data_IF_112483839356
#
_entry.id   IF_112483839356
#
_cell.length_a   1.000
_cell.length_b   1.000
_cell.length_c   1.000
_cell.angle_alpha   90.00
_cell.angle_beta   90.00
_cell.angle_gamma   90.00
#
_symmetry.space_group_name_H-M   'P 1'
#
loop_
_entity.id
_entity.type
_entity.pdbx_description
1 polymer ?
#
# COMPACT_ATOMS: atom_id res chain seq x y z
N UNK A 1 -9.69 -20.48 15.45
CA UNK A 1 -7.57 -20.50 16.01
C UNK A 1 -7.94 -18.99 16.06
N UNK A 2 -6.92 -18.82 17.39
CA UNK A 2 -6.75 -17.73 17.89
C UNK A 2 -6.31 -16.60 16.63
N UNK A 3 -6.61 -15.67 17.17
CA UNK A 3 -6.58 -14.14 16.62
C UNK A 3 -4.81 -13.46 16.97
N UNK A 4 -3.88 -14.42 17.45
CA UNK A 4 -2.96 -14.18 17.89
C UNK A 4 -2.20 -14.43 17.70
N UNK A 5 -1.71 -15.42 16.19
CA UNK A 5 -1.07 -16.08 15.86
C UNK A 5 -0.21 -15.64 14.57
N UNK A 6 -0.37 -14.78 14.04
CA UNK A 6 0.13 -13.94 12.69
C UNK A 6 1.15 -12.35 13.01
N UNK A 7 2.45 -12.90 12.92
CA UNK A 7 3.25 -11.41 13.42
C UNK A 7 3.82 -10.98 12.07
N UNK A 8 3.56 -10.11 11.92
CA UNK A 8 4.58 -8.90 10.92
C UNK A 8 6.04 -8.81 10.75
N UNK A 9 7.17 -9.52 10.35
CA UNK A 9 8.27 -9.50 10.05
C UNK A 9 8.88 -7.81 9.61
N UNK A 10 7.81 -7.09 9.59
CA UNK A 10 7.86 -5.67 9.31
C UNK A 10 8.04 -5.20 10.13
N UNK A 11 7.16 -5.41 11.13
CA UNK A 11 6.56 -4.60 12.59
C UNK A 11 7.92 -3.55 13.17
N UNK A 12 9.11 -3.26 13.21
CA UNK A 12 10.21 -2.81 13.73
C UNK A 12 10.45 -1.49 12.56
N UNK A 13 10.10 -1.94 11.35
CA UNK A 13 10.59 -0.94 10.40
C UNK A 13 9.89 -0.27 9.38
N UNK A 14 8.52 -0.39 9.22
CA UNK A 14 7.29 -0.44 8.38
C UNK A 14 6.93 0.69 9.25
N UNK A 15 6.48 0.93 10.30
CA UNK A 15 6.08 1.99 11.28
C UNK A 15 4.81 2.42 10.76
N UNK A 16 3.99 1.26 10.41
CA UNK A 16 2.32 1.09 10.30
C UNK A 16 1.64 0.72 10.77
N UNK A 17 1.52 -0.51 11.72
CA UNK A 17 1.02 -0.82 12.72
C UNK A 17 1.74 -0.86 14.06
N UNK A 18 1.56 0.25 14.82
CA UNK A 18 2.08 0.75 16.17
C UNK A 18 1.88 -0.09 17.16
N UNK A 19 0.65 -0.76 17.32
CA UNK A 19 -0.14 -1.99 18.70
C UNK A 19 -0.10 -3.04 18.22
N UNK A 20 0.74 -3.89 16.77
CA UNK A 20 0.66 -4.88 17.05
C UNK A 20 1.81 -5.87 17.96
N UNK A 21 2.42 -5.48 18.55
CA UNK A 21 2.91 -6.09 19.61
C UNK A 21 2.01 -6.44 20.76
N UNK A 22 1.02 -5.93 20.65
CA UNK A 22 -0.08 -6.68 22.17
C UNK A 22 -1.13 -7.46 21.09
N UNK A 23 -2.15 -8.32 22.15
CA UNK A 23 -2.82 -8.95 21.40
C UNK A 23 -4.22 -7.50 21.10
N UNK A 24 -4.96 -8.35 20.27
CA UNK A 24 -6.07 -7.77 19.74
C UNK A 24 -7.28 -7.38 21.26
N UNK A 25 -7.54 -7.62 22.08
CA UNK A 25 -7.82 -7.86 23.36
C UNK A 25 -7.62 -6.40 23.76
N UNK A 26 -6.27 -6.24 23.76
CA UNK A 26 -5.91 -5.44 24.54
C UNK A 26 -5.19 -4.12 24.03
N UNK A 27 -5.23 -4.28 22.75
CA UNK A 27 -5.31 -3.30 21.26
C UNK A 27 -6.80 -2.44 21.74
N UNK A 28 -8.01 -2.97 22.29
CA UNK A 28 -9.35 -2.34 22.61
C UNK A 28 -9.15 -1.93 24.03
N UNK A 29 -8.75 -2.58 24.62
CA UNK A 29 -8.90 -1.84 25.97
C UNK A 29 -8.09 -1.10 26.19
N UNK A 30 -6.50 -0.38 25.71
CA UNK A 30 -5.72 0.35 25.94
C UNK A 30 -6.59 1.98 25.14
N UNK A 31 -7.38 1.51 23.99
CA UNK A 31 -7.83 2.34 23.43
C UNK A 31 -8.82 2.96 24.13
N UNK A 32 -10.31 1.86 24.75
CA UNK A 32 -11.34 2.23 25.33
C UNK A 32 -10.70 2.83 26.67
N UNK A 33 -9.45 2.69 27.39
CA UNK A 33 -9.20 3.09 28.86
C UNK A 33 -9.00 4.75 27.99
N UNK A 34 -7.66 5.04 26.85
CA UNK A 34 -7.51 6.09 26.59
C UNK A 34 -8.37 6.89 26.12
N UNK A 35 -9.61 6.54 25.74
CA UNK A 35 -10.63 7.77 25.50
C UNK A 35 -11.53 7.53 26.66
N UNK A 36 -11.86 6.90 27.66
CA UNK A 36 -12.38 7.35 28.76
C UNK A 36 -11.75 8.23 29.47
N UNK A 37 -10.16 8.10 29.58
CA UNK A 37 -9.44 9.42 30.15
C UNK A 37 -9.57 10.33 29.41
N UNK A 38 -9.59 10.70 28.07
CA UNK A 38 -9.54 11.45 27.34
C UNK A 38 -10.80 12.78 27.79
N UNK A 39 -12.03 12.11 27.60
CA UNK A 39 -13.14 12.75 27.77
C UNK A 39 -14.21 12.31 28.74
N UNK A 40 -13.30 11.98 30.13
CA UNK A 40 -13.93 11.71 31.38
C UNK A 40 -14.77 12.87 32.06
N UNK A 41 -14.31 14.36 31.63
CA UNK A 41 -15.16 15.30 31.85
C UNK A 41 -15.92 15.88 31.33
N UNK A 42 -16.48 15.42 29.99
CA UNK A 42 -17.16 15.39 28.93
C UNK A 42 -18.36 14.75 28.87
N UNK A 43 -18.24 13.34 28.91
CA UNK A 43 -19.56 12.30 28.63
C UNK A 43 -18.41 11.19 29.03
N UNK A 44 -19.35 10.22 28.81
CA UNK A 44 -18.94 8.62 29.30
C UNK A 44 -19.00 8.17 27.96
N UNK A 45 -17.99 6.91 27.64
CA UNK A 45 -17.39 6.47 26.41
C UNK A 45 -18.18 5.30 26.15
N UNK A 46 -19.12 5.06 25.12
CA UNK A 46 -19.52 3.54 24.92
C UNK A 46 -18.30 2.72 24.98
N UNK A 47 -18.98 1.39 25.18
CA UNK A 47 -17.77 0.61 24.22
C UNK A 47 -17.33 0.44 22.61
N UNK A 48 -16.06 0.28 22.96
CA UNK A 48 -15.37 0.28 21.15
C UNK A 48 -15.86 -0.83 20.49
N UNK A 49 -16.71 -1.33 19.44
CA UNK A 49 -17.09 -2.07 18.47
C UNK A 49 -16.05 -2.38 17.68
N UNK A 50 -15.68 -4.15 18.15
CA UNK A 50 -14.61 -4.32 17.57
C UNK A 50 -14.57 -5.27 16.16
N UNK A 51 -13.49 -5.61 15.25
CA UNK A 51 -13.74 -6.35 14.10
C UNK A 51 -13.66 -7.75 14.36
N UNK A 52 -14.39 -8.80 13.96
CA UNK A 52 -14.36 -10.04 14.21
C UNK A 52 -13.06 -10.81 13.56
N UNK A 53 -12.10 -10.12 12.17
CA UNK A 53 -10.86 -10.37 12.13
C UNK A 53 -10.07 -9.11 11.38
N UNK A 54 -9.12 -8.60 12.00
CA UNK A 54 -8.49 -7.64 12.40
C UNK A 54 -7.58 -7.59 11.65
N UNK A 55 -7.71 -8.43 9.74
CA UNK A 55 -6.51 -8.49 9.06
C UNK A 55 -7.35 -8.51 7.52
N UNK A 56 -6.63 -7.82 6.90
CA UNK A 56 -7.23 -7.58 5.41
C UNK A 56 -7.77 -6.45 5.09
N UNK A 57 -8.30 -5.73 5.79
CA UNK A 57 -9.60 -4.87 5.72
C UNK A 57 -8.98 -3.42 4.66
N UNK A 58 -7.94 -3.47 4.75
CA UNK A 58 -6.85 -2.15 3.91
C UNK A 58 -7.42 -2.43 2.25
N UNK A 59 -8.47 -1.79 1.76
CA UNK A 59 -9.23 -1.81 0.22
C UNK A 59 -7.79 -0.63 -0.28
N UNK A 60 -7.57 -0.04 0.49
CA UNK A 60 -6.96 0.86 -0.47
C UNK A 60 -5.15 0.89 -0.13
N UNK A 61 -4.61 0.16 -1.17
CA UNK A 61 -3.44 -0.04 -0.96
C UNK A 61 -2.56 0.99 -2.25
N UNK A 62 -1.38 1.71 -1.13
CA UNK A 62 -0.19 2.45 -1.94
C UNK A 62 1.04 1.92 -2.00
N UNK A 63 1.43 1.85 -2.58
CA UNK A 63 3.07 1.07 -2.83
C UNK A 63 4.63 2.28 -3.94
N UNK A 64 5.26 2.46 -3.01
CA UNK A 64 6.37 2.90 -3.64
C UNK A 64 6.82 1.61 -4.27
N UNK A 65 7.48 2.38 -5.55
CA UNK A 65 8.65 1.31 -6.53
C UNK A 65 9.93 2.07 -6.50
N UNK A 66 10.58 1.09 -6.55
CA UNK A 66 12.44 1.39 -6.61
C UNK A 66 13.28 0.56 -6.50
N UNK A 67 14.36 0.67 -6.34
CA UNK A 67 15.28 -0.03 -6.10
C UNK A 67 15.93 -0.71 -4.66
N UNK A 68 15.78 -1.76 -4.54
CA UNK A 68 16.08 -2.39 -3.42
C UNK A 68 17.50 -2.22 -3.15
N UNK A 69 18.16 -2.45 -1.78
CA UNK A 69 19.68 -2.44 -1.15
C UNK A 69 20.60 -3.16 -2.85
N UNK A 70 20.08 -4.11 -3.09
CA UNK A 70 20.74 -5.31 -4.14
C UNK A 70 20.41 -4.88 -5.82
N UNK A 71 20.06 -3.34 -5.81
CA UNK A 71 19.36 -3.11 -7.28
C UNK A 71 18.35 -3.49 -7.88
N UNK A 72 17.45 -4.51 -7.43
CA UNK A 72 16.34 -4.78 -7.44
C UNK A 72 15.08 -4.16 -7.75
N UNK A 73 14.24 -4.14 -8.91
CA UNK A 73 12.72 -3.64 -8.67
C UNK A 73 12.39 -4.54 -7.24
N UNK A 74 12.14 -3.20 -6.42
CA UNK A 74 10.98 -3.62 -5.24
C UNK A 74 9.52 -2.68 -5.45
N UNK A 75 8.73 -3.16 -4.91
CA UNK A 75 7.78 -2.51 -4.35
C UNK A 75 7.44 -2.53 -2.47
N UNK A 76 7.02 -1.62 -1.88
CA UNK A 76 6.58 -1.55 -0.80
C UNK A 76 6.24 -0.14 -0.09
N UNK A 77 6.95 0.65 0.75
CA UNK A 77 6.62 1.91 1.68
C UNK A 77 8.09 2.42 2.03
N UNK A 78 7.85 3.63 2.68
CA UNK A 78 8.94 4.09 2.92
C UNK A 78 9.18 3.50 4.54
N UNK A 79 10.62 3.71 5.18
CA UNK A 79 10.63 3.54 6.55
C UNK A 79 10.18 4.52 6.96
N UNK A 80 9.72 4.53 8.39
CA UNK A 80 8.90 5.82 9.10
C UNK A 80 10.23 6.90 9.78
N UNK A 81 10.06 8.15 8.43
CA UNK A 81 10.83 9.47 9.00
C UNK A 81 12.32 9.18 7.76
N UNK A 82 11.81 8.49 7.07
CA UNK A 82 13.09 8.52 5.57
C UNK A 82 12.21 8.21 4.57
N UNK A 83 13.15 8.02 3.13
CA UNK A 83 12.78 8.15 2.06
C UNK A 83 13.16 7.11 1.94
N UNK A 84 13.95 6.03 2.61
CA UNK A 84 14.41 4.45 2.61
C UNK A 84 13.23 3.69 2.06
N UNK A 85 13.20 2.85 0.94
CA UNK A 85 12.27 1.94 0.79
C UNK A 85 12.57 0.51 1.32
N UNK A 86 11.20 0.29 1.82
CA UNK A 86 11.59 -1.32 2.27
C UNK A 86 10.71 -2.15 1.97
N UNK A 87 11.07 -3.36 1.40
CA UNK A 87 10.44 -3.96 0.37
C UNK A 87 9.18 -4.52 1.06
N UNK A 88 8.08 -4.75 0.77
CA UNK A 88 6.89 -5.35 1.44
C UNK A 88 6.00 -6.36 0.20
N UNK A 89 6.31 -7.49 0.49
CA UNK A 89 5.59 -8.80 -0.43
C UNK A 89 4.53 -9.05 0.27
N UNK A 90 4.01 -9.04 1.28
CA UNK A 90 2.92 -8.82 2.11
C UNK A 90 2.56 -8.07 3.32
N UNK A 91 1.24 -7.77 3.62
CA UNK A 91 1.14 -6.86 4.67
C UNK A 91 -0.41 -7.47 5.08
N UNK A 92 -0.08 -7.29 6.74
CA UNK A 92 -1.30 -8.02 7.15
C UNK A 92 -2.90 -7.36 7.41
N UNK A 93 -2.37 -6.21 6.86
CA UNK A 93 -3.48 -5.43 6.98
C UNK A 93 -4.20 -5.28 5.26
N UNK A 94 -3.65 -5.59 4.57
CA UNK A 94 -4.21 -4.85 3.22
C UNK A 94 -4.49 -6.45 2.57
N UNK A 95 -5.68 -6.15 1.44
CA UNK A 95 -6.51 -7.11 1.00
C UNK A 95 -5.32 -7.78 -0.18
N UNK A 96 -5.54 -8.92 0.09
CA UNK A 96 -3.94 -9.95 -0.39
C UNK A 96 -4.45 -9.81 -2.04
N UNK A 97 -5.61 -9.45 -2.34
CA UNK A 97 -5.45 -9.46 -4.07
C UNK A 97 -4.95 -7.93 -4.46
N UNK A 98 -4.24 -6.94 -4.00
CA UNK A 98 -3.61 -5.88 -3.93
C UNK A 98 -2.34 -6.27 -3.95
N UNK A 99 -1.92 -7.22 -3.04
CA UNK A 99 -0.59 -7.86 -2.94
C UNK A 99 -0.02 -9.00 -4.25
N UNK A 100 -1.04 -9.68 -4.61
CA UNK A 100 -0.92 -10.13 -6.30
C UNK A 100 -0.94 -9.18 -7.33
N UNK A 101 -1.46 -8.32 -7.45
CA UNK A 101 -2.04 -7.34 -8.39
C UNK A 101 -0.19 -6.41 -8.36
N UNK A 102 0.19 -6.48 -7.17
CA UNK A 102 1.46 -5.08 -6.57
C UNK A 102 2.95 -6.00 -7.07
N UNK A 103 2.70 -7.85 -6.84
CA UNK A 103 3.72 -8.36 -7.65
C UNK A 103 3.47 -8.60 -9.03
N UNK A 104 2.41 -8.93 -9.44
CA UNK A 104 2.30 -8.72 -10.95
C UNK A 104 3.04 -7.81 -11.78
N UNK A 105 2.54 -6.32 -10.94
CA UNK A 105 3.35 -5.36 -11.88
C UNK A 105 4.73 -5.19 -11.74
N UNK A 106 5.53 -5.00 -10.73
CA UNK A 106 6.82 -5.88 -10.50
C UNK A 106 7.56 -6.67 -11.70
N UNK A 107 6.66 -7.83 -11.69
CA UNK A 107 7.31 -8.90 -12.35
C UNK A 107 7.00 -8.00 -14.26
N UNK A 108 6.00 -7.51 -14.47
CA UNK A 108 5.75 -7.10 -15.91
C UNK A 108 6.39 -5.80 -15.88
N UNK A 109 6.75 -5.00 -15.27
CA UNK A 109 7.65 -3.55 -15.29
C UNK A 109 9.46 -4.07 -15.95
N UNK A 110 9.90 -5.00 -14.67
CA UNK A 110 10.83 -5.92 -15.06
C UNK A 110 11.08 -6.22 -16.47
N UNK A 111 10.35 -7.03 -16.61
CA UNK A 111 10.06 -7.21 -18.20
C UNK A 111 10.47 -6.71 -19.64
N UNK A 112 9.55 -5.32 -19.55
CA UNK A 112 9.07 -5.00 -20.44
C UNK A 112 9.84 -4.00 -20.36
N UNK A 113 11.65 -3.59 -19.48
CA UNK A 113 12.36 -2.74 -19.25
C UNK A 113 11.27 -0.87 -18.95
N UNK A 114 10.59 -1.33 -18.11
CA UNK A 114 10.14 0.27 -17.21
C UNK A 114 10.68 0.36 -15.89
N UNK A 115 11.57 1.87 -16.81
CA UNK A 115 12.32 1.87 -15.11
C UNK A 115 11.71 2.80 -13.94
N UNK A 116 11.74 2.64 -12.75
CA UNK A 116 11.42 2.84 -11.09
C UNK A 116 11.86 4.19 -11.17
N UNK A 117 11.28 4.82 -10.43
CA UNK A 117 11.70 6.20 -10.47
C UNK A 117 12.78 6.14 -9.20
N UNK A 118 13.67 7.45 -9.19
CA UNK A 118 14.83 7.49 -8.32
C UNK A 118 14.40 8.95 -8.19
N UNK A 119 14.72 9.21 -6.73
CA UNK A 119 14.18 10.16 -6.31
C UNK A 119 15.12 11.28 -6.29
N UNK A 120 16.23 10.73 -5.84
CA UNK A 120 17.77 11.56 -5.66
C UNK A 120 18.29 11.89 -7.08
N UNK A 121 18.30 10.92 -8.12
CA UNK A 121 18.15 11.06 -9.25
C UNK A 121 17.17 12.12 -10.07
N UNK A 122 16.09 11.91 -9.84
CA UNK A 122 14.84 12.33 -10.77
C UNK A 122 15.04 11.71 -11.85
N UNK A 123 15.23 10.81 -12.07
CA UNK A 123 15.27 9.73 -12.93
C UNK A 123 14.52 8.51 -13.28
N UNK A 124 13.93 8.23 -14.75
CA UNK A 124 12.66 7.17 -14.36
C UNK A 124 11.78 7.39 -14.77
N UNK A 125 10.25 6.47 -14.29
CA UNK A 125 9.30 6.54 -14.77
C UNK A 125 8.15 6.24 -13.54
N UNK A 126 8.39 5.23 -13.38
CA UNK A 126 7.15 4.64 -12.27
C UNK A 126 7.74 4.73 -10.43
N UNK A 127 6.73 6.01 -10.31
CA UNK A 127 7.16 6.45 -8.46
C UNK A 127 6.27 5.45 -7.95
N UNK A 128 4.84 5.30 -7.95
CA UNK A 128 3.94 4.50 -6.94
C UNK A 128 2.94 4.15 -7.85
N UNK A 129 2.21 2.89 -6.94
CA UNK A 129 0.79 2.43 -7.67
C UNK A 129 0.02 2.60 -6.31
N UNK A 130 -1.58 3.19 -6.68
CA UNK A 130 -2.28 2.72 -6.02
C UNK A 130 -3.01 1.87 -6.47
N UNK A 131 -3.75 0.73 -5.70
CA UNK A 131 -5.05 -0.01 -5.85
C UNK A 131 -5.80 -0.19 -4.91
N UNK A 132 -7.49 0.23 -5.03
CA UNK A 132 -8.51 0.55 -4.65
C UNK A 132 -9.54 -0.90 -4.97
N UNK A 133 -9.31 -1.71 -3.98
CA UNK A 133 -10.69 -2.84 -4.09
C UNK A 133 -11.82 -2.66 -3.73
N UNK A 134 -12.86 -3.00 -4.20
CA UNK A 134 -14.41 -3.23 -3.67
C UNK A 134 -14.38 -4.41 -2.77
N UNK A 135 -14.78 -5.16 -1.53
CA UNK A 135 -14.77 -5.81 -1.12
C UNK A 135 -15.93 -6.89 -1.61
N UNK A 136 -17.02 -5.87 -1.68
CA UNK A 136 -18.54 -6.10 -2.24
C UNK A 136 -18.50 -6.51 -3.35
N UNK A 137 -17.97 -5.78 -4.23
CA UNK A 137 -18.05 -6.27 -5.72
C UNK A 137 -16.96 -7.03 -6.16
N UNK A 138 -16.10 -7.01 -5.71
CA UNK A 138 -14.41 -7.58 -5.83
C UNK A 138 -13.59 -6.64 -6.97
N UNK A 139 -14.33 -5.30 -7.83
CA UNK A 139 -13.98 -4.52 -8.67
C UNK A 139 -12.83 -4.14 -8.47
N UNK A 140 -11.93 -3.55 -9.11
CA UNK A 140 -10.22 -3.03 -8.52
C UNK A 140 -10.23 -1.86 -9.59
N UNK A 141 -9.53 -0.76 -9.31
CA UNK A 141 -8.97 0.18 -10.01
C UNK A 141 -7.35 0.48 -9.42
N UNK A 142 -6.44 0.41 -10.59
CA UNK A 142 -4.90 0.39 -10.39
C UNK A 142 -4.86 1.70 -11.45
N UNK A 143 -3.91 2.56 -10.16
CA UNK A 143 -3.51 3.73 -10.53
C UNK A 143 -2.21 3.67 -10.30
N UNK A 144 -1.74 4.25 -11.92
CA UNK A 144 0.02 4.13 -11.92
C UNK A 144 0.48 5.95 -11.89
N UNK A 145 1.48 6.08 -10.79
CA UNK A 145 1.71 7.11 -10.45
C UNK A 145 3.49 7.37 -11.29
N UNK A 146 3.14 7.92 -12.15
CA UNK A 146 4.59 8.42 -12.45
C UNK A 146 4.96 9.41 -13.53
N UNK A 147 6.46 9.83 -13.65
CA UNK A 147 7.29 11.55 -13.67
C UNK A 147 7.17 11.34 -15.12
N UNK A 148 5.83 11.04 -15.87
CA UNK A 148 5.47 11.17 -17.55
C UNK A 148 4.43 10.87 -17.63
N UNK A 149 3.28 11.24 -19.13
CA UNK A 149 2.05 10.66 -19.32
C UNK A 149 2.97 10.00 -20.55
N UNK A 150 4.18 9.77 -21.25
CA UNK A 150 4.60 8.90 -21.83
C UNK A 150 5.15 8.08 -21.25
N UNK A 151 4.06 6.97 -21.61
CA UNK A 151 3.94 5.36 -21.05
C UNK A 151 4.61 4.43 -21.87
N UNK A 152 5.84 3.61 -22.09
CA UNK A 152 6.43 2.86 -22.38
C UNK A 152 5.67 1.71 -22.15
N UNK A 153 5.64 0.99 -23.68
CA UNK A 153 4.74 -0.27 -24.10
C UNK A 153 3.00 -0.21 -22.95
N UNK A 154 3.16 0.90 -23.00
CA UNK A 154 0.94 1.38 -22.42
C UNK A 154 0.13 -0.27 -23.24
N UNK A 155 0.27 -0.83 -24.39
CA UNK A 155 -0.14 -1.25 -24.58
C UNK A 155 -0.18 -2.89 -24.09
N UNK A 156 0.79 -3.01 -24.06
CA UNK A 156 1.52 -4.84 -23.31
C UNK A 156 1.44 -4.47 -22.47
N UNK A 157 2.24 -3.65 -21.37
CA UNK A 157 1.42 -3.60 -19.97
C UNK A 157 0.16 -3.96 -19.58
N UNK A 158 -0.56 -2.54 -20.24
CA UNK A 158 -1.88 -2.89 -20.01
C UNK A 158 -2.80 -4.61 -20.22
N UNK A 159 -2.14 -5.13 -21.12
CA UNK A 159 -3.03 -6.66 -21.66
C UNK A 159 -2.46 -7.18 -20.89
N UNK A 160 -1.61 -7.26 -20.46
CA UNK A 160 -0.76 -8.57 -19.87
C UNK A 160 -1.26 -8.50 -18.19
N UNK A 161 -1.40 -7.05 -17.89
CA UNK A 161 -1.88 -7.05 -16.32
C UNK A 161 -3.57 -7.20 -16.15
N UNK A 162 -4.24 -7.02 -17.51
CA UNK A 162 -5.69 -7.11 -17.63
C UNK A 162 -6.08 -8.80 -17.49
N UNK A 163 -5.08 -9.79 -18.37
CA UNK A 163 -4.94 -10.78 -18.43
C UNK A 163 -4.81 -11.58 -17.38
N UNK A 164 -4.00 -11.17 -16.67
CA UNK A 164 -3.75 -11.54 -15.43
C UNK A 164 -4.63 -11.59 -14.46
N UNK A 165 -4.87 -10.04 -14.33
CA UNK A 165 -6.31 -10.08 -12.80
C UNK A 165 -7.48 -9.47 -13.47
N UNK A 166 -8.22 -9.88 -14.09
CA UNK A 166 -9.51 -9.51 -15.01
C UNK A 166 -10.36 -8.69 -13.88
N UNK A 167 -10.52 -8.66 -12.87
CA UNK A 167 -10.94 -8.04 -11.99
C UNK A 167 -11.13 -6.45 -11.93
N UNK A 168 -9.54 -6.31 -12.60
CA UNK A 168 -9.11 -4.90 -12.80
C UNK A 168 -10.29 -4.21 -13.74
N UNK A 169 -11.57 -3.11 -13.35
CA UNK A 169 -12.23 -2.26 -14.16
C UNK A 169 -11.38 -1.04 -14.58
N UNK A 170 -10.72 -0.86 -14.04
CA UNK A 170 -10.01 0.59 -14.51
C UNK A 170 -8.41 0.59 -14.42
N UNK A 171 -7.82 1.15 -14.99
CA UNK A 171 -6.45 1.59 -15.01
C UNK A 171 -5.97 3.17 -15.28
N UNK A 172 -5.59 3.83 -14.04
CA UNK A 172 -5.73 5.36 -14.45
C UNK A 172 -4.00 5.46 -14.43
N UNK A 173 -3.64 6.55 -15.21
CA UNK A 173 -2.31 6.95 -14.93
C UNK A 173 -1.96 8.25 -14.53
N UNK A 174 -1.75 8.62 -13.22
CA UNK A 174 -1.29 9.94 -12.74
C UNK A 174 0.19 10.67 -13.16
N UNK A 175 -0.21 11.83 -13.83
CA UNK A 175 1.48 12.27 -14.22
C UNK A 175 1.72 13.26 -12.84
N UNK A 176 2.85 12.51 -11.88
CA UNK A 176 3.73 13.68 -11.14
C UNK A 176 4.82 13.62 -11.28
N UNK A 177 5.86 14.79 -11.84
CA UNK A 177 6.58 15.08 -12.03
C UNK A 177 7.38 15.96 -10.98
N UNK A 178 6.69 16.57 -10.27
CA UNK A 178 7.21 17.05 -9.32
C UNK A 178 7.84 16.47 -8.19
N UNK A 179 9.11 17.78 -7.24
CA UNK A 179 9.62 17.44 -6.53
C UNK A 179 8.96 17.45 -5.01
N UNK A 180 8.08 16.45 -4.68
CA UNK A 180 6.82 16.85 -3.87
C UNK A 180 6.74 15.52 -2.65
N UNK A 181 6.91 15.55 -1.34
CA UNK A 181 6.33 14.20 -0.80
C UNK A 181 4.84 14.00 -1.56
N UNK A 182 3.85 14.71 -1.97
CA UNK A 182 2.46 14.46 -2.44
C UNK A 182 2.84 13.10 -3.42
N UNK A 183 2.02 12.52 -3.39
CA UNK A 183 2.03 11.31 -4.29
C UNK A 183 1.11 11.24 -5.02
N UNK A 184 0.00 11.65 -5.21
CA UNK A 184 -0.67 12.25 -6.17
C UNK A 184 -0.57 13.62 -7.01
N UNK A 185 -0.61 14.21 -8.25
CA UNK A 185 -0.49 15.20 -8.75
C UNK A 185 -1.99 15.89 -8.34
N UNK A 186 -1.94 16.91 -8.40
CA UNK A 186 -3.85 18.18 -8.57
C UNK A 186 -3.59 18.03 -10.33
N UNK A 187 -2.85 18.17 -10.97
CA UNK A 187 -3.08 17.45 -12.73
C UNK A 187 -3.97 16.22 -12.46
N UNK A 188 -5.07 16.65 -13.36
CA UNK A 188 -5.72 14.87 -13.91
C UNK A 188 -4.91 14.40 -14.94
#
# INVERSE_FOLDING_TARGET
MSLDSKKCPLLSRCGGCMMESMTYSNEIHEKQSFMEDYLDKFQDVAPIIRMETPYHYRTKVQAVFGHDRSGNIASGIYRRGTHMLIPVRSCLLEDEKCDEILASIRKLIGAIGIMVYDEDRQTGFLRHVLIKRSITTGQTIVVLVASSTRFPQKKEFVGNLVSLHPEITSIMLNRNADKTSMVLSEEP
#
